data_IF_932959782448
#
_entry.id   IF_932959782448
#
_cell.length_a   1.000
_cell.length_b   1.000
_cell.length_c   1.000
_cell.angle_alpha   90.00
_cell.angle_beta   90.00
_cell.angle_gamma   90.00
#
_symmetry.space_group_name_H-M   'P 1'
#
loop_
_entity.id
_entity.type
_entity.pdbx_description
1 polymer ?
#
# COMPACT_ATOMS: atom_id res chain seq x y z
N UNK A 1 -10.62 14.05 16.67
CA UNK A 1 -10.31 14.57 15.33
C UNK A 1 -10.03 13.62 15.02
N UNK A 2 -10.24 12.47 13.69
CA UNK A 2 -8.90 11.59 12.96
C UNK A 2 -7.51 11.85 12.66
N UNK A 3 -6.46 11.10 12.69
CA UNK A 3 -5.42 11.48 12.59
C UNK A 3 -5.41 11.02 11.15
N UNK A 4 -4.76 11.93 10.20
CA UNK A 4 -4.41 11.78 8.78
C UNK A 4 -3.13 10.91 9.10
N UNK A 5 -3.12 8.94 7.90
CA UNK A 5 -2.22 8.63 8.58
C UNK A 5 -1.31 8.58 7.15
N UNK A 6 -2.10 8.87 6.22
CA UNK A 6 -1.13 9.30 5.53
C UNK A 6 0.48 9.88 5.13
N UNK A 7 0.86 9.64 5.60
CA UNK A 7 2.48 10.46 6.58
C UNK A 7 3.30 10.22 5.76
N UNK A 8 3.80 9.09 5.52
CA UNK A 8 4.80 9.03 4.38
C UNK A 8 4.74 8.39 3.03
N UNK A 9 3.50 7.91 2.76
CA UNK A 9 3.01 6.99 1.69
C UNK A 9 3.06 8.83 0.29
N UNK A 10 2.50 9.35 1.10
CA UNK A 10 2.61 10.88 0.22
C UNK A 10 4.02 11.42 -0.43
N UNK A 11 5.02 10.76 -0.11
CA UNK A 11 6.26 10.69 -0.50
C UNK A 11 6.72 10.33 -2.01
N UNK A 12 6.02 8.88 -2.06
CA UNK A 12 5.67 7.91 -3.07
C UNK A 12 4.61 8.73 -4.27
N UNK A 13 3.23 9.21 -3.62
CA UNK A 13 1.79 8.79 -4.23
C UNK A 13 1.75 10.29 -4.36
N UNK A 14 2.58 11.14 -3.76
CA UNK A 14 1.92 12.49 -3.36
C UNK A 14 0.95 12.59 -2.97
N UNK A 15 0.39 13.61 -2.34
CA UNK A 15 -0.95 14.28 -1.82
C UNK A 15 -2.08 14.87 -2.26
N UNK A 16 -3.14 14.46 -2.50
CA UNK A 16 -4.15 15.17 -2.96
C UNK A 16 -4.50 16.84 -2.91
N UNK A 17 -4.17 16.77 -1.40
CA UNK A 17 -4.35 18.73 -1.13
C UNK A 17 -3.19 19.51 -1.33
N UNK A 18 -1.94 18.76 -1.99
CA UNK A 18 -0.82 19.63 -1.96
C UNK A 18 -0.53 19.28 -3.67
N UNK A 19 -1.04 20.48 -4.63
CA UNK A 19 -1.15 20.10 -6.06
C UNK A 19 -0.20 20.04 -6.74
N UNK A 20 1.17 20.80 -6.10
CA UNK A 20 2.57 20.95 -6.62
C UNK A 20 2.81 18.85 -6.06
N UNK A 21 2.89 19.02 -5.31
CA UNK A 21 3.51 17.11 -4.69
C UNK A 21 2.71 16.22 -5.89
N UNK A 22 1.10 16.29 -5.64
CA UNK A 22 0.61 15.47 -6.69
C UNK A 22 0.96 15.61 -8.57
N UNK A 23 1.66 16.77 -9.34
CA UNK A 23 1.74 16.17 -10.16
C UNK A 23 3.01 15.84 -10.27
N UNK A 24 3.76 16.16 -9.04
CA UNK A 24 5.16 15.26 -9.09
C UNK A 24 5.00 14.02 -9.27
N UNK A 25 4.18 13.65 -8.58
CA UNK A 25 4.30 12.13 -8.12
C UNK A 25 3.45 11.48 -9.28
N UNK A 26 2.79 12.03 -10.74
CA UNK A 26 2.49 11.13 -11.49
C UNK A 26 2.52 9.90 -11.89
N UNK A 27 3.93 9.91 -12.57
CA UNK A 27 5.04 8.57 -12.75
C UNK A 27 4.76 7.68 -11.85
N UNK A 28 4.73 7.72 -10.65
CA UNK A 28 4.60 6.74 -9.67
C UNK A 28 2.89 6.32 -9.53
N UNK A 29 2.32 7.20 -9.57
CA UNK A 29 0.68 6.89 -9.53
C UNK A 29 0.40 6.11 -10.99
N UNK A 30 1.55 6.44 -12.55
CA UNK A 30 0.71 5.68 -13.14
C UNK A 30 1.14 4.19 -13.35
N UNK A 31 2.16 3.74 -12.82
CA UNK A 31 2.54 2.33 -12.57
C UNK A 31 1.60 1.54 -11.86
N UNK A 32 1.47 2.34 -10.57
CA UNK A 32 0.19 1.81 -9.55
C UNK A 32 -0.70 1.30 -10.64
N UNK A 33 -1.48 2.26 -11.05
CA UNK A 33 -2.26 1.89 -11.58
C UNK A 33 -2.34 0.80 -12.68
N UNK A 34 -1.25 0.91 -13.26
CA UNK A 34 -1.05 -0.47 -14.22
C UNK A 34 -1.10 -2.09 -13.46
N UNK A 35 -0.90 -1.82 -12.15
CA UNK A 35 -1.32 -3.44 -10.99
C UNK A 35 -2.46 -3.21 -10.28
N UNK A 36 -3.48 -2.19 -10.92
CA UNK A 36 -5.15 -2.40 -10.15
C UNK A 36 -5.23 -1.09 -9.58
N UNK A 37 -4.38 -0.53 -8.80
CA UNK A 37 -4.62 0.81 -8.01
C UNK A 37 -5.54 1.98 -8.53
N UNK A 38 -6.91 2.26 -7.74
CA UNK A 38 -7.43 3.74 -7.95
C UNK A 38 -7.30 4.73 -7.68
N UNK A 39 -8.07 5.66 -8.08
CA UNK A 39 -7.83 7.03 -7.39
C UNK A 39 -8.33 7.44 -5.79
N UNK A 40 -9.23 6.00 -5.63
CA UNK A 40 -9.78 6.51 -4.15
C UNK A 40 -8.15 5.71 -3.62
N UNK A 41 -7.41 4.92 -3.67
CA UNK A 41 -6.14 4.26 -3.21
C UNK A 41 -5.06 4.89 -2.90
N UNK A 42 -5.02 6.24 -3.80
CA UNK A 42 -4.37 7.15 -3.51
C UNK A 42 -4.44 8.30 -2.03
N UNK A 43 -5.51 8.25 -1.84
CA UNK A 43 -5.95 8.88 -0.56
C UNK A 43 -5.83 8.31 0.98
N UNK A 44 -5.80 6.75 0.50
CA UNK A 44 -5.55 6.28 1.64
C UNK A 44 -4.03 6.17 2.47
N UNK A 45 -3.49 5.54 3.31
CA UNK A 45 -2.23 5.24 3.78
C UNK A 45 -1.98 4.12 2.95
N UNK A 46 -0.68 3.87 2.40
CA UNK A 46 -0.03 2.37 1.83
C UNK A 46 0.45 1.75 3.20
N UNK A 47 0.30 0.65 3.18
CA UNK A 47 0.76 -0.04 4.00
C UNK A 47 1.27 -1.39 3.60
N UNK A 48 2.51 -1.11 3.67
CA UNK A 48 3.84 -2.42 3.28
C UNK A 48 3.92 -4.08 4.15
N UNK A 49 2.94 -4.85 3.33
CA UNK A 49 3.14 -5.98 3.98
C UNK A 49 4.73 -7.34 3.91
N UNK A 50 4.74 -7.22 5.25
CA UNK A 50 6.70 -7.83 4.39
C UNK A 50 6.65 -8.94 4.93
N UNK A 51 6.35 -10.11 3.55
CA UNK A 51 6.42 -11.15 3.94
C UNK A 51 7.18 -12.34 3.39
N UNK A 52 8.14 -12.85 4.65
CA UNK A 52 8.72 -13.38 4.28
C UNK A 52 8.89 -15.36 3.81
N UNK A 53 8.10 -15.26 3.19
CA UNK A 53 7.62 -16.45 2.39
C UNK A 53 8.15 -17.25 1.24
N UNK A 54 9.15 -18.00 1.55
CA UNK A 54 9.88 -18.98 1.06
C UNK A 54 9.70 -20.47 0.91
N UNK A 55 9.76 -21.05 -0.05
CA UNK A 55 9.31 -22.84 -0.68
C UNK A 55 9.93 -23.66 -0.26
N UNK A 56 11.51 -23.12 0.36
CA UNK A 56 12.79 -24.16 0.97
C UNK A 56 12.66 -24.82 2.43
N UNK A 57 12.32 -23.86 2.97
CA UNK A 57 12.12 -24.21 4.79
C UNK A 57 10.63 -24.20 5.13
N UNK A 58 10.62 -25.15 6.03
CA UNK A 58 9.03 -25.52 6.91
C UNK A 58 8.62 -23.69 7.31
N UNK A 59 9.35 -23.12 8.33
CA UNK A 59 9.17 -22.04 8.75
C UNK A 59 8.68 -21.16 8.60
N UNK A 60 8.85 -20.88 7.08
CA UNK A 60 8.42 -19.79 6.80
C UNK A 60 7.37 -20.28 5.12
N UNK A 61 7.27 -21.38 4.91
CA UNK A 61 6.26 -21.90 3.95
C UNK A 61 4.67 -21.29 3.84
N UNK A 62 4.19 -21.14 5.42
CA UNK A 62 2.68 -20.50 5.07
C UNK A 62 2.95 -19.18 5.57
N UNK A 63 3.84 -18.36 5.41
CA UNK A 63 3.47 -16.97 5.53
C UNK A 63 3.03 -16.53 4.08
N UNK A 64 2.41 -16.76 3.29
CA UNK A 64 2.05 -16.47 1.66
C UNK A 64 0.47 -16.23 2.62
N UNK A 65 0.17 -17.21 3.43
CA UNK A 65 -1.58 -17.22 3.55
C UNK A 65 -1.93 -16.10 4.78
N UNK A 66 -0.92 -16.34 5.72
CA UNK A 66 -0.70 -15.05 6.55
C UNK A 66 -1.15 -13.66 6.08
N UNK A 67 -0.01 -13.52 4.86
CA UNK A 67 0.44 -12.17 5.00
C UNK A 67 -1.25 -11.93 3.75
N UNK A 68 -2.12 -12.89 3.12
CA UNK A 68 -3.43 -12.45 3.11
C UNK A 68 -4.25 -12.01 3.33
N UNK A 69 -4.25 -12.77 4.98
CA UNK A 69 -5.44 -12.78 5.97
C UNK A 69 -4.89 -11.04 6.77
N UNK A 70 -3.47 -10.64 6.67
CA UNK A 70 -3.02 -8.85 7.31
C UNK A 70 -3.63 -8.38 5.83
N UNK A 71 -3.39 -8.55 4.67
CA UNK A 71 -3.54 -7.46 3.47
C UNK A 71 -5.50 -7.12 3.68
N UNK A 72 -6.37 -8.19 3.81
CA UNK A 72 -7.92 -8.37 4.36
C UNK A 72 -7.85 -6.90 5.16
N UNK A 73 -7.50 -7.53 6.42
CA UNK A 73 -7.68 -6.56 7.61
C UNK A 73 -7.05 -5.18 7.51
N UNK A 74 -5.97 -4.94 6.27
CA UNK A 74 -5.41 -4.11 6.30
C UNK A 74 -6.44 -2.66 5.51
N UNK A 75 -6.91 -3.75 4.34
CA UNK A 75 -7.84 -2.99 3.35
C UNK A 75 -9.11 -2.24 4.26
N UNK A 76 -9.77 -3.44 4.81
CA UNK A 76 -10.94 -3.02 6.04
C UNK A 76 -10.99 -1.71 6.64
N UNK A 77 -9.81 -1.77 7.40
CA UNK A 77 -9.40 -0.51 8.38
C UNK A 77 -9.26 0.51 7.27
N UNK A 78 -9.67 0.48 5.78
CA UNK A 78 -9.24 1.58 5.23
C UNK A 78 -7.85 2.31 4.63
N UNK A 79 -6.98 0.89 4.67
CA UNK A 79 -5.94 1.40 4.44
C UNK A 79 -5.35 0.62 2.97
N UNK A 80 -4.65 0.96 2.27
CA UNK A 80 -4.32 0.42 0.79
C UNK A 80 -3.06 -0.75 1.68
N UNK A 81 -3.35 -1.88 1.24
CA UNK A 81 -2.09 -2.99 1.39
C UNK A 81 -1.41 -2.94 0.00
N UNK A 82 0.04 -3.99 0.51
CA UNK A 82 1.28 -3.72 -0.59
C UNK A 82 2.00 -5.20 -0.25
N UNK A 83 1.56 -5.98 -0.83
CA UNK A 83 2.57 -7.30 -0.38
C UNK A 83 4.17 -6.80 -1.11
N UNK A 84 4.69 -7.35 -0.13
CA UNK A 84 6.13 -6.96 -0.22
C UNK A 84 7.17 -8.52 -0.14
#
# INVERSE_FOLDING_TARGET
>A
MATQLKVNSKVLTGDVTDQASWIKKIGARAHMRAIGFKDEDFVKPLITVACPYINVIPCNFHFRELADHVIEAVEEEGGKAVLC
#
